data_IF_805172065582
#
_entry.id   IF_805172065582
#
_cell.length_a   1.000
_cell.length_b   1.000
_cell.length_c   1.000
_cell.angle_alpha   90.00
_cell.angle_beta   90.00
_cell.angle_gamma   90.00
#
_symmetry.space_group_name_H-M   'P 1'
#
loop_
_entity.id
_entity.type
_entity.pdbx_description
1 polymer ?
#
# COMPACT_ATOMS: atom_id res chain seq x y z
N UNK A 1 -29.69 80.75 -103.53
CA UNK A 1 -30.48 80.14 -105.09
C UNK A 1 -29.10 80.85 -106.13
N UNK A 2 -28.96 79.85 -107.03
CA UNK A 2 -28.08 80.34 -108.38
C UNK A 2 -28.66 79.43 -109.66
N UNK A 3 -29.04 80.92 -110.17
CA UNK A 3 -29.80 81.00 -111.25
C UNK A 3 -29.52 79.66 -112.74
N UNK A 4 -30.49 78.91 -112.88
CA UNK A 4 -30.27 77.73 -113.27
C UNK A 4 -30.11 78.22 -115.33
N UNK A 5 -29.08 78.43 -115.34
CA UNK A 5 -28.42 78.29 -116.64
C UNK A 5 -29.22 78.31 -117.73
N UNK A 6 -29.25 79.52 -118.60
CA UNK A 6 -29.76 79.68 -119.89
C UNK A 6 -30.25 78.65 -120.72
N UNK A 7 -29.68 77.35 -120.61
CA UNK A 7 -30.24 76.36 -121.45
C UNK A 7 -31.27 75.35 -121.34
N UNK A 8 -31.10 75.58 -120.40
CA UNK A 8 -32.49 74.36 -119.89
C UNK A 8 -32.72 74.63 -118.26
N UNK A 9 -34.21 75.05 -118.29
CA UNK A 9 -34.19 75.03 -116.71
C UNK A 9 -33.91 73.58 -116.29
N UNK A 10 -33.45 72.74 -115.35
CA UNK A 10 -33.05 71.63 -114.23
C UNK A 10 -34.54 71.32 -113.93
N UNK A 11 -34.88 69.94 -113.93
CA UNK A 11 -36.13 69.19 -113.30
C UNK A 11 -36.49 69.89 -111.62
N UNK A 12 -37.75 69.75 -111.25
CA UNK A 12 -37.83 71.07 -109.89
C UNK A 12 -37.54 69.88 -109.11
N UNK A 13 -36.56 70.12 -108.04
CA UNK A 13 -36.59 69.40 -106.64
C UNK A 13 -37.41 68.20 -106.51
N UNK A 14 -38.87 68.69 -106.27
CA UNK A 14 -39.97 68.15 -105.64
C UNK A 14 -40.21 66.75 -106.77
N UNK A 15 -39.69 66.88 -108.00
CA UNK A 15 -40.42 65.87 -109.31
C UNK A 15 -38.74 64.77 -109.48
N UNK A 16 -37.31 65.39 -109.05
CA UNK A 16 -36.63 64.55 -108.77
C UNK A 16 -36.49 63.01 -108.89
N UNK A 17 -37.28 62.58 -107.86
CA UNK A 17 -37.03 61.38 -107.20
C UNK A 17 -38.11 60.61 -108.67
N UNK A 18 -38.66 60.75 -109.33
CA UNK A 18 -39.68 60.59 -110.16
C UNK A 18 -38.82 60.16 -111.76
N UNK A 19 -38.47 61.50 -111.45
CA UNK A 19 -37.75 61.90 -112.61
C UNK A 19 -36.73 61.04 -112.81
N UNK A 20 -35.21 60.75 -111.86
CA UNK A 20 -34.44 59.69 -111.95
C UNK A 20 -34.51 58.53 -111.73
N UNK A 21 -35.92 58.10 -111.48
CA UNK A 21 -35.94 56.74 -111.17
C UNK A 21 -36.92 56.03 -112.49
N UNK A 22 -37.12 56.91 -113.36
CA UNK A 22 -37.92 56.77 -114.68
C UNK A 22 -36.93 56.00 -115.89
N UNK A 23 -36.90 54.48 -116.17
CA UNK A 23 -36.43 54.69 -117.68
C UNK A 23 -36.14 56.02 -118.39
N UNK A 24 -34.94 56.39 -118.57
CA UNK A 24 -34.78 57.60 -120.03
C UNK A 24 -35.95 58.69 -119.04
N UNK A 25 -35.67 59.09 -117.78
CA UNK A 25 -36.74 60.02 -117.33
C UNK A 25 -36.22 61.48 -117.18
N UNK A 26 -34.69 61.57 -117.21
CA UNK A 26 -34.22 62.57 -117.79
C UNK A 26 -34.49 63.58 -119.50
N UNK A 27 -34.91 62.49 -120.11
CA UNK A 27 -34.68 62.36 -121.05
C UNK A 27 -35.94 64.01 -122.48
N UNK A 28 -36.57 64.22 -121.53
CA UNK A 28 -37.33 65.90 -121.71
C UNK A 28 -36.67 66.92 -121.88
N UNK A 29 -35.47 66.89 -120.66
CA UNK A 29 -34.24 68.03 -120.24
C UNK A 29 -33.19 67.55 -121.46
N UNK A 30 -32.91 66.08 -121.71
CA UNK A 30 -31.55 66.06 -122.68
C UNK A 30 -32.15 66.44 -123.98
N UNK A 31 -33.24 66.62 -124.75
CA UNK A 31 -34.08 66.94 -125.75
C UNK A 31 -34.25 68.42 -125.83
N UNK A 32 -34.51 68.92 -124.58
CA UNK A 32 -34.25 70.46 -124.67
C UNK A 32 -33.30 71.31 -125.24
N UNK A 33 -31.85 70.56 -124.33
CA UNK A 33 -30.84 70.98 -124.17
C UNK A 33 -30.10 70.70 -125.78
N UNK A 34 -30.45 69.54 -126.44
CA UNK A 34 -29.91 69.38 -127.78
C UNK A 34 -30.76 70.40 -128.72
N UNK A 35 -31.97 70.88 -128.65
CA UNK A 35 -32.56 71.82 -129.53
C UNK A 35 -31.37 72.80 -129.24
N UNK A 36 -31.66 73.40 -128.38
CA UNK A 36 -30.71 74.60 -128.32
C UNK A 36 -29.32 74.68 -128.79
N UNK A 37 -28.46 73.42 -128.51
CA UNK A 37 -27.54 73.77 -129.05
C UNK A 37 -27.41 73.22 -130.74
N UNK A 38 -28.21 72.64 -130.88
CA UNK A 38 -28.26 72.04 -132.46
C UNK A 38 -28.75 73.86 -132.75
N UNK A 39 -29.61 74.68 -132.59
CA UNK A 39 -29.90 76.11 -132.95
C UNK A 39 -28.59 76.41 -133.26
N UNK A 40 -27.53 76.49 -132.92
CA UNK A 40 -26.10 77.72 -133.17
C UNK A 40 -25.51 77.34 -134.14
N UNK A 41 -25.76 77.92 -134.67
CA UNK A 41 -24.95 77.96 -136.33
C UNK A 41 -23.38 78.01 -135.94
N UNK A 42 -22.53 76.97 -136.49
CA UNK A 42 -20.69 77.32 -135.96
C UNK A 42 -20.08 77.57 -136.68
N UNK A 43 -19.54 78.72 -136.04
CA UNK A 43 -18.24 80.10 -136.89
C UNK A 43 -17.12 79.71 -136.15
N UNK A 44 -16.30 78.87 -137.58
CA UNK A 44 -14.42 78.60 -136.70
C UNK A 44 -14.29 79.67 -137.53
N UNK A 45 -14.69 80.63 -138.32
CA UNK A 45 -13.41 81.37 -139.29
C UNK A 45 -13.10 82.84 -138.64
N UNK A 46 -14.16 83.05 -137.22
CA UNK A 46 -14.03 84.41 -136.48
C UNK A 46 -13.77 83.62 -135.14
N UNK A 47 -12.70 84.82 -134.26
CA UNK A 47 -12.37 84.33 -132.81
C UNK A 47 -13.55 84.40 -131.99
N UNK A 48 -14.50 85.07 -132.52
CA UNK A 48 -16.01 85.71 -131.65
C UNK A 48 -16.44 84.16 -131.62
N UNK A 49 -16.90 83.76 -132.78
CA UNK A 49 -17.27 82.12 -133.02
C UNK A 49 -17.06 81.04 -132.54
N UNK A 50 -15.23 81.19 -132.48
CA UNK A 50 -15.11 79.95 -131.93
C UNK A 50 -15.02 79.84 -130.22
N UNK A 51 -15.15 81.40 -129.54
CA UNK A 51 -15.55 81.66 -128.16
C UNK A 51 -17.05 81.02 -127.80
N UNK A 52 -17.69 81.31 -128.97
CA UNK A 52 -19.41 81.42 -128.52
C UNK A 52 -19.61 79.51 -128.10
N UNK A 53 -18.56 78.99 -129.23
CA UNK A 53 -18.63 77.44 -129.61
C UNK A 53 -17.94 76.91 -128.28
N UNK A 54 -17.05 77.30 -127.43
CA UNK A 54 -16.50 76.87 -126.79
C UNK A 54 -17.52 77.67 -125.51
N UNK A 55 -18.36 78.50 -125.36
CA UNK A 55 -19.25 78.95 -124.38
C UNK A 55 -20.70 78.02 -123.97
N UNK A 56 -20.91 78.00 -125.66
CA UNK A 56 -21.98 76.48 -125.58
C UNK A 56 -21.44 75.73 -124.68
N UNK A 57 -20.85 74.57 -125.43
CA UNK A 57 -20.06 73.63 -124.64
C UNK A 57 -19.61 73.57 -123.03
N UNK A 58 -19.49 74.53 -122.78
CA UNK A 58 -19.45 75.02 -121.28
C UNK A 58 -20.75 74.96 -120.24
N UNK A 59 -21.69 75.94 -121.08
CA UNK A 59 -22.88 76.18 -120.13
C UNK A 59 -23.56 74.46 -120.60
N UNK A 60 -23.10 73.59 -121.51
CA UNK A 60 -23.34 72.51 -121.71
C UNK A 60 -22.86 71.40 -120.26
N UNK A 61 -21.67 71.40 -120.31
CA UNK A 61 -21.13 70.43 -119.16
C UNK A 61 -21.90 71.29 -117.62
N UNK A 62 -21.98 72.50 -117.64
CA UNK A 62 -22.68 73.07 -116.54
C UNK A 62 -23.62 72.71 -116.68
N UNK A 63 -24.72 72.42 -116.87
CA UNK A 63 -25.84 71.44 -116.83
C UNK A 63 -25.86 70.08 -116.59
N UNK A 64 -24.78 69.50 -117.15
CA UNK A 64 -24.76 67.65 -116.74
C UNK A 64 -24.00 67.44 -115.70
N UNK A 65 -22.98 68.39 -114.72
CA UNK A 65 -22.38 68.95 -113.14
C UNK A 65 -23.95 69.15 -112.84
N UNK A 66 -25.00 69.90 -113.02
CA UNK A 66 -25.71 70.00 -112.07
C UNK A 66 -26.73 68.86 -112.08
N UNK A 67 -27.38 68.09 -113.20
CA UNK A 67 -27.69 67.01 -113.68
C UNK A 67 -27.18 65.66 -112.44
N UNK A 68 -26.27 65.51 -112.79
CA UNK A 68 -25.31 64.36 -111.91
C UNK A 68 -25.19 64.66 -110.16
N UNK A 69 -24.89 66.13 -110.05
CA UNK A 69 -25.08 66.27 -108.17
C UNK A 69 -26.64 66.26 -107.75
N UNK A 70 -27.42 67.02 -108.63
CA UNK A 70 -29.34 66.02 -108.21
C UNK A 70 -29.49 64.93 -108.20
N UNK A 71 -29.17 64.18 -108.73
CA UNK A 71 -29.21 62.59 -109.07
C UNK A 71 -28.35 62.12 -107.79
N UNK A 72 -26.69 62.26 -107.55
CA UNK A 72 -26.11 62.08 -106.64
C UNK A 72 -27.01 62.14 -105.34
N UNK A 73 -27.21 63.72 -105.05
CA UNK A 73 -28.03 64.23 -103.58
C UNK A 73 -28.95 63.05 -103.20
N UNK A 74 -29.99 63.23 -104.31
CA UNK A 74 -31.57 62.55 -104.55
C UNK A 74 -30.64 61.11 -103.75
N UNK A 75 -30.09 60.22 -104.39
CA UNK A 75 -29.05 59.11 -103.64
C UNK A 75 -29.14 59.09 -102.39
N UNK A 76 -27.98 60.03 -102.07
CA UNK A 76 -27.23 59.96 -100.81
C UNK A 76 -29.01 60.43 -99.66
N UNK A 77 -29.87 61.04 -99.82
CA UNK A 77 -30.95 61.65 -99.17
C UNK A 77 -31.86 59.93 -98.94
N UNK A 78 -32.19 59.35 -100.01
CA UNK A 78 -32.90 57.95 -100.12
C UNK A 78 -32.12 56.93 -98.99
N UNK A 79 -31.07 57.07 -99.22
CA UNK A 79 -29.97 56.21 -98.58
C UNK A 79 -30.60 56.71 -97.02
N UNK A 80 -30.35 57.57 -96.27
CA UNK A 80 -30.34 58.16 -95.12
C UNK A 80 -31.26 57.90 -94.50
N UNK A 81 -32.67 57.69 -95.45
CA UNK A 81 -33.88 57.51 -94.93
C UNK A 81 -34.21 56.07 -93.63
N UNK A 82 -33.76 54.91 -94.50
CA UNK A 82 -33.29 54.09 -93.61
C UNK A 82 -32.45 53.97 -92.54
N UNK A 83 -31.40 55.04 -92.63
CA UNK A 83 -30.67 55.04 -91.32
C UNK A 83 -31.35 55.35 -90.16
N UNK A 84 -32.02 56.69 -90.59
CA UNK A 84 -32.91 57.40 -89.39
C UNK A 84 -34.24 56.80 -89.19
N UNK A 85 -34.51 55.64 -89.86
CA UNK A 85 -35.52 54.41 -88.93
C UNK A 85 -35.22 53.76 -88.35
N UNK A 86 -33.89 53.31 -88.59
CA UNK A 86 -33.37 52.16 -88.25
C UNK A 86 -32.88 52.92 -86.75
N UNK A 87 -32.61 54.08 -86.86
CA UNK A 87 -32.22 54.91 -85.28
C UNK A 87 -33.62 55.42 -84.07
N UNK A 88 -34.55 55.27 -85.02
CA UNK A 88 -35.64 55.94 -84.42
C UNK A 88 -36.73 54.75 -83.89
N UNK A 89 -36.83 53.67 -84.52
CA UNK A 89 -36.78 52.17 -84.40
C UNK A 89 -36.33 51.60 -83.03
N UNK A 90 -34.68 51.79 -82.63
CA UNK A 90 -33.72 51.42 -81.89
C UNK A 90 -34.28 52.19 -80.57
N UNK A 91 -33.93 53.61 -80.75
CA UNK A 91 -34.93 54.44 -79.78
C UNK A 91 -35.93 53.95 -79.17
N UNK A 92 -36.90 53.82 -80.09
CA UNK A 92 -38.40 53.46 -79.22
C UNK A 92 -37.82 52.05 -78.36
N UNK A 93 -37.58 51.01 -79.17
CA UNK A 93 -37.60 50.19 -78.57
C UNK A 93 -36.98 49.89 -76.99
N UNK A 94 -35.87 50.80 -76.77
CA UNK A 94 -34.68 51.03 -75.66
C UNK A 94 -35.28 52.02 -74.73
N UNK A 95 -36.61 52.53 -75.30
CA UNK A 95 -37.58 53.60 -74.36
C UNK A 95 -38.46 53.12 -74.13
N UNK A 96 -39.34 51.80 -74.73
CA UNK A 96 -40.47 51.31 -74.34
C UNK A 96 -40.14 50.23 -73.17
N UNK A 97 -38.96 49.73 -73.35
CA UNK A 97 -38.36 48.42 -72.65
C UNK A 97 -38.08 49.03 -71.03
N UNK A 98 -37.50 50.31 -71.13
CA UNK A 98 -36.92 51.05 -69.95
C UNK A 98 -38.39 51.42 -69.45
N UNK A 99 -39.23 52.21 -69.66
CA UNK A 99 -40.62 52.32 -69.16
C UNK A 99 -41.69 51.27 -69.08
N UNK A 100 -41.00 49.73 -69.67
CA UNK A 100 -41.56 48.29 -68.86
C UNK A 100 -41.19 48.04 -67.34
N UNK A 101 -39.64 48.37 -67.45
CA UNK A 101 -38.77 48.05 -66.34
C UNK A 101 -39.10 48.98 -65.20
N UNK A 102 -39.41 50.60 -65.29
CA UNK A 102 -40.10 51.57 -64.26
C UNK A 102 -41.41 51.21 -64.17
N UNK A 103 -42.25 50.82 -64.56
CA UNK A 103 -43.54 50.57 -64.45
C UNK A 103 -43.87 48.99 -63.95
N UNK A 104 -43.14 48.00 -63.82
CA UNK A 104 -43.22 46.96 -63.35
C UNK A 104 -42.05 46.79 -62.02
N UNK A 105 -41.22 48.12 -61.76
CA UNK A 105 -40.12 47.82 -60.81
C UNK A 105 -41.03 48.19 -59.13
N UNK A 106 -42.18 49.20 -59.64
CA UNK A 106 -42.82 48.77 -57.58
C UNK A 106 -43.55 47.24 -57.89
N UNK A 107 -43.50 46.18 -58.41
CA UNK A 107 -44.14 45.22 -58.30
C UNK A 107 -43.13 44.17 -57.91
N UNK A 108 -41.67 44.40 -58.49
CA UNK A 108 -40.58 43.81 -58.28
C UNK A 108 -40.10 43.75 -56.80
N UNK A 109 -40.14 45.14 -56.47
CA UNK A 109 -39.90 45.71 -54.71
C UNK A 109 -40.81 44.79 -53.99
N UNK A 110 -42.01 45.32 -54.09
CA UNK A 110 -43.20 44.35 -53.48
C UNK A 110 -43.09 42.73 -53.10
N UNK A 111 -42.62 42.05 -54.29
CA UNK A 111 -42.56 40.69 -54.43
C UNK A 111 -41.37 40.10 -53.62
N UNK A 112 -40.12 40.91 -53.94
CA UNK A 112 -38.95 40.93 -52.95
C UNK A 112 -39.36 41.51 -51.46
N UNK A 113 -39.78 42.24 -51.21
CA UNK A 113 -40.13 42.27 -49.95
C UNK A 113 -41.10 41.26 -48.91
N UNK A 114 -41.91 41.29 -50.19
CA UNK A 114 -43.12 39.74 -49.18
C UNK A 114 -42.10 38.92 -49.12
N UNK A 115 -41.10 38.30 -50.15
CA UNK A 115 -40.39 37.21 -50.04
C UNK A 115 -39.51 37.11 -48.62
N UNK A 116 -38.91 38.02 -48.20
CA UNK A 116 -38.21 38.89 -47.66
C UNK A 116 -38.96 38.43 -46.32
N UNK A 117 -39.89 38.87 -46.04
CA UNK A 117 -41.05 38.97 -44.69
C UNK A 117 -41.50 37.45 -44.68
N UNK A 118 -41.95 36.43 -45.95
CA UNK A 118 -42.05 35.30 -45.39
C UNK A 118 -40.78 34.23 -45.37
N UNK A 119 -39.81 34.71 -45.73
CA UNK A 119 -38.33 33.98 -45.37
C UNK A 119 -38.02 34.22 -43.57
N UNK A 120 -38.42 35.72 -43.75
CA UNK A 120 -37.59 36.09 -42.42
C UNK A 120 -38.83 35.09 -40.74
N UNK A 121 -39.92 35.45 -41.03
CA UNK A 121 -40.93 34.80 -40.54
C UNK A 121 -40.64 32.78 -40.05
N UNK A 122 -40.31 32.26 -41.34
CA UNK A 122 -39.92 30.84 -41.29
C UNK A 122 -39.09 30.69 -40.99
N UNK A 123 -37.62 31.97 -41.09
CA UNK A 123 -36.54 31.65 -39.93
C UNK A 123 -36.41 31.76 -38.61
N UNK A 124 -37.76 32.51 -38.36
CA UNK A 124 -38.00 33.32 -37.04
C UNK A 124 -39.01 31.77 -36.41
N UNK A 125 -39.55 30.93 -36.88
CA UNK A 125 -40.25 29.68 -36.24
C UNK A 125 -38.93 28.63 -36.08
N UNK A 126 -38.41 28.18 -36.98
CA UNK A 126 -37.23 27.75 -37.24
C UNK A 126 -36.14 28.34 -36.46
N UNK A 127 -35.80 29.03 -35.80
CA UNK A 127 -35.02 29.69 -34.89
C UNK A 127 -35.85 29.06 -33.26
N UNK A 128 -37.09 28.94 -33.05
CA UNK A 128 -37.71 28.58 -32.00
C UNK A 128 -37.21 27.06 -31.60
N UNK A 129 -37.40 26.72 -32.83
CA UNK A 129 -36.90 24.67 -32.77
C UNK A 129 -35.54 24.88 -32.24
N UNK A 130 -34.16 25.55 -33.14
CA UNK A 130 -33.06 25.49 -32.64
C UNK A 130 -32.74 26.09 -31.40
N UNK A 131 -33.81 26.71 -30.95
CA UNK A 131 -33.09 26.46 -29.27
C UNK A 131 -33.12 25.05 -28.43
N UNK A 132 -33.89 24.45 -29.12
CA UNK A 132 -34.56 22.79 -28.27
C UNK A 132 -32.87 22.17 -28.47
N UNK A 133 -32.84 22.16 -29.94
CA UNK A 133 -31.52 21.42 -30.24
C UNK A 133 -30.15 21.84 -29.92
N UNK A 134 -29.86 23.47 -29.63
CA UNK A 134 -28.81 23.82 -29.58
C UNK A 134 -28.54 23.83 -28.13
N UNK A 135 -29.07 23.78 -27.08
CA UNK A 135 -29.18 23.71 -25.58
C UNK A 135 -28.96 22.43 -25.27
N UNK A 136 -27.69 22.44 -24.36
CA UNK A 136 -26.75 20.99 -23.94
C UNK A 136 -27.69 20.65 -22.27
N UNK A 137 -27.45 19.53 -22.00
CA UNK A 137 -27.71 18.86 -21.14
C UNK A 137 -27.90 18.92 -19.60
N UNK A 138 -27.36 20.25 -19.68
CA UNK A 138 -26.84 20.75 -17.72
C UNK A 138 -28.64 21.76 -17.64
N UNK A 139 -28.87 21.64 -16.33
CA UNK A 139 -29.98 22.20 -15.86
C UNK A 139 -29.98 23.63 -16.11
N UNK A 140 -28.93 24.32 -16.25
CA UNK A 140 -28.75 25.74 -16.14
C UNK A 140 -28.63 26.19 -17.89
N UNK A 141 -28.54 25.27 -18.74
CA UNK A 141 -28.53 25.49 -20.04
C UNK A 141 -30.35 25.32 -20.99
N UNK A 142 -30.47 24.21 -19.96
CA UNK A 142 -32.07 24.10 -20.02
C UNK A 142 -33.12 25.65 -19.51
N UNK A 143 -32.20 25.77 -19.03
CA UNK A 143 -33.77 26.95 -18.05
C UNK A 143 -33.23 28.02 -19.00
N UNK A 144 -32.26 28.47 -19.19
CA UNK A 144 -31.83 29.36 -20.10
C UNK A 144 -32.88 29.04 -21.33
N UNK A 145 -32.44 28.55 -22.12
CA UNK A 145 -33.29 27.66 -23.70
C UNK A 145 -34.69 28.35 -23.25
N UNK A 146 -35.23 27.84 -22.02
CA UNK A 146 -36.95 27.79 -22.00
C UNK A 146 -37.42 29.22 -21.55
N UNK A 147 -36.00 30.04 -20.52
CA UNK A 147 -36.27 31.25 -20.98
C UNK A 147 -36.17 32.42 -21.99
N UNK A 148 -35.71 31.86 -22.73
CA UNK A 148 -35.38 32.48 -24.24
C UNK A 148 -36.79 32.04 -25.13
N UNK A 149 -37.11 30.98 -25.18
CA UNK A 149 -38.35 29.82 -25.61
C UNK A 149 -39.36 31.20 -24.78
N UNK A 150 -39.56 31.49 -23.80
CA UNK A 150 -41.02 32.29 -23.28
C UNK A 150 -40.95 33.40 -23.68
N UNK A 151 -39.86 34.17 -23.61
CA UNK A 151 -39.45 35.46 -23.79
C UNK A 151 -39.77 35.83 -25.24
N UNK A 152 -40.06 34.53 -26.10
CA UNK A 152 -40.70 35.00 -27.50
C UNK A 152 -41.72 35.74 -27.62
N UNK A 153 -42.33 36.92 -27.70
CA UNK A 153 -43.63 36.89 -28.20
C UNK A 153 -44.43 36.51 -29.22
N UNK A 154 -45.52 36.11 -29.01
CA UNK A 154 -46.31 35.37 -30.16
C UNK A 154 -47.52 36.29 -30.15
N UNK A 155 -47.66 36.78 -31.20
CA UNK A 155 -49.08 38.35 -31.15
C UNK A 155 -49.26 38.38 -33.02
N UNK A 156 -50.06 39.67 -33.41
CA UNK A 156 -50.21 39.77 -34.22
C UNK A 156 -48.80 40.01 -35.58
N UNK A 157 -47.56 40.37 -34.98
CA UNK A 157 -46.70 40.67 -35.74
C UNK A 157 -45.97 39.75 -36.17
N UNK A 158 -46.42 38.26 -36.21
CA UNK A 158 -46.12 37.31 -36.96
C UNK A 158 -47.25 36.81 -37.75
N UNK A 159 -48.22 37.60 -37.81
CA UNK A 159 -48.83 37.63 -39.39
C UNK A 159 -49.70 35.94 -39.44
N UNK A 160 -49.65 35.42 -41.18
CA UNK A 160 -50.14 34.45 -41.31
C UNK A 160 -49.18 32.90 -40.38
N UNK A 161 -48.02 33.37 -39.72
CA UNK A 161 -47.17 32.41 -39.31
C UNK A 161 -47.66 32.40 -37.94
N UNK A 162 -48.67 33.13 -36.78
CA UNK A 162 -49.01 33.35 -35.64
C UNK A 162 -49.07 31.97 -35.15
N UNK A 163 -49.92 31.15 -35.71
CA UNK A 163 -50.83 30.00 -35.41
C UNK A 163 -49.17 29.20 -35.49
N UNK A 164 -48.58 29.01 -36.80
CA UNK A 164 -47.31 27.96 -36.60
C UNK A 164 -46.02 28.36 -35.57
N UNK A 165 -46.06 29.85 -35.00
CA UNK A 165 -45.20 29.96 -34.04
C UNK A 165 -45.16 29.74 -32.73
N UNK A 166 -47.09 29.91 -32.55
CA UNK A 166 -46.92 29.59 -31.16
C UNK A 166 -47.24 27.99 -31.48
N UNK A 167 -47.59 27.05 -31.90
CA UNK A 167 -47.00 25.34 -32.16
C UNK A 167 -45.59 25.01 -32.15
N UNK A 168 -44.81 25.53 -32.70
CA UNK A 168 -43.06 25.96 -32.08
C UNK A 168 -42.82 26.53 -30.82
N UNK A 169 -43.42 26.66 -30.21
CA UNK A 169 -43.23 27.40 -29.01
C UNK A 169 -43.54 26.73 -27.96
N UNK A 170 -44.62 26.08 -28.25
CA UNK A 170 -44.94 25.38 -27.62
C UNK A 170 -44.88 24.02 -27.19
N UNK A 171 -44.44 23.23 -28.51
CA UNK A 171 -43.51 22.12 -28.51
C UNK A 171 -42.40 22.35 -28.19
N UNK A 172 -41.66 23.12 -28.29
CA UNK A 172 -40.22 23.75 -27.08
C UNK A 172 -39.97 24.19 -26.38
N UNK A 173 -41.34 24.43 -25.61
CA UNK A 173 -41.60 24.51 -23.79
C UNK A 173 -41.94 23.27 -23.46
N UNK A 174 -42.76 22.23 -23.99
CA UNK A 174 -43.02 20.69 -23.66
C UNK A 174 -41.50 20.61 -23.39
N UNK A 175 -41.08 20.20 -25.05
CA UNK A 175 -39.79 19.36 -25.08
C UNK A 175 -38.31 19.85 -24.30
N UNK A 176 -38.62 21.35 -23.67
CA UNK A 176 -37.86 21.68 -22.85
C UNK A 176 -37.55 21.46 -21.23
N UNK A 177 -39.01 21.47 -20.72
CA UNK A 177 -39.43 21.42 -19.56
C UNK A 177 -39.33 19.73 -19.20
N UNK A 178 -39.92 19.01 -20.29
CA UNK A 178 -39.14 17.62 -19.97
C UNK A 178 -38.16 17.25 -19.61
N UNK A 179 -36.82 17.78 -20.30
CA UNK A 179 -35.71 17.44 -20.42
C UNK A 179 -35.26 17.97 -18.66
N UNK A 180 -35.61 19.12 -18.21
CA UNK A 180 -35.12 19.68 -17.25
C UNK A 180 -35.61 19.00 -16.07
N UNK A 181 -37.11 18.68 -16.11
CA UNK A 181 -37.35 17.91 -14.92
C UNK A 181 -36.99 16.65 -15.24
N UNK A 182 -36.01 15.36 -15.67
CA UNK A 182 -35.62 14.54 -16.43
C UNK A 182 -34.14 14.46 -15.86
N UNK A 183 -33.37 16.17 -16.20
CA UNK A 183 -32.15 16.26 -15.55
C UNK A 183 -32.17 16.67 -13.96
N UNK A 184 -33.23 17.10 -13.25
CA UNK A 184 -32.63 17.81 -12.08
C UNK A 184 -33.48 16.40 -11.01
N UNK A 185 -34.49 15.48 -11.68
CA UNK A 185 -34.18 14.04 -11.13
C UNK A 185 -33.29 13.36 -11.17
N UNK A 186 -32.54 13.21 -12.39
CA UNK A 186 -30.92 12.63 -12.14
C UNK A 186 -29.94 13.16 -11.35
N UNK A 187 -29.98 14.19 -11.29
CA UNK A 187 -28.78 15.40 -10.40
C UNK A 187 -29.23 15.04 -9.08
N UNK A 188 -30.15 15.05 -8.65
CA UNK A 188 -31.22 14.90 -7.49
C UNK A 188 -31.01 13.23 -6.77
N UNK A 189 -30.80 12.19 -7.65
CA UNK A 189 -31.03 11.05 -7.48
C UNK A 189 -28.99 10.54 -7.22
N UNK A 190 -28.07 11.57 -8.47
CA UNK A 190 -27.11 11.39 -8.10
C UNK A 190 -26.48 11.68 -6.74
N UNK A 191 -27.09 13.08 -6.20
CA UNK A 191 -26.76 13.85 -4.86
C UNK A 191 -27.17 12.83 -3.66
N UNK A 192 -28.17 12.20 -3.53
CA UNK A 192 -28.60 11.00 -2.84
C UNK A 192 -27.93 10.14 -3.01
N UNK A 193 -27.29 9.75 -3.98
CA UNK A 193 -26.47 8.91 -3.58
C UNK A 193 -24.87 8.60 -3.33
N UNK A 194 -24.46 9.92 -3.69
CA UNK A 194 -23.26 10.20 -2.96
C UNK A 194 -23.58 10.35 -1.73
N UNK A 195 -24.69 10.96 -0.83
CA UNK A 195 -24.57 11.09 0.71
C UNK A 195 -24.71 9.72 0.90
N UNK A 196 -25.38 8.42 0.26
CA UNK A 196 -25.50 7.01 1.19
C UNK A 196 -24.28 6.93 1.03
N UNK A 197 -23.45 6.92 0.10
CA UNK A 197 -22.00 6.54 -0.27
C UNK A 197 -20.99 7.12 0.99
N UNK A 198 -21.33 8.08 1.00
CA UNK A 198 -20.11 9.45 2.28
C UNK A 198 -21.08 8.21 3.77
N UNK A 199 -22.10 8.19 4.10
CA UNK A 199 -22.77 7.67 5.11
C UNK A 199 -22.46 6.20 5.48
N UNK A 200 -22.07 5.41 4.22
CA UNK A 200 -21.38 4.37 4.43
C UNK A 200 -20.26 4.24 4.80
N UNK A 201 -19.21 4.97 3.92
CA UNK A 201 -18.01 5.09 4.58
C UNK A 201 -17.67 5.65 5.70
N UNK A 202 -18.20 6.29 6.50
CA UNK A 202 -17.97 6.91 7.52
C UNK A 202 -18.59 5.78 8.60
N UNK A 203 -19.51 4.93 8.06
CA UNK A 203 -19.76 4.07 9.04
C UNK A 203 -18.65 2.82 8.98
N UNK A 204 -18.26 2.44 7.93
CA UNK A 204 -17.07 1.81 7.75
C UNK A 204 -15.98 2.04 8.35
N UNK A 205 -15.39 3.57 8.74
CA UNK A 205 -14.24 4.00 8.86
C UNK A 205 -14.54 3.80 10.73
N UNK A 206 -15.71 3.95 11.03
CA UNK A 206 -16.07 3.98 12.55
C UNK A 206 -15.98 2.42 12.71
N UNK A 207 -16.31 1.99 12.30
CA UNK A 207 -16.44 -0.07 12.40
C UNK A 207 -14.55 -0.29 12.68
N UNK A 208 -14.08 0.09 11.31
CA UNK A 208 -12.63 0.02 11.32
C UNK A 208 -11.76 0.55 12.49
N UNK A 209 -12.18 1.43 13.10
CA UNK A 209 -11.87 2.30 14.74
C UNK A 209 -12.27 1.87 15.36
N UNK A 210 -13.18 1.65 15.52
CA UNK A 210 -13.87 0.34 16.82
C UNK A 210 -13.24 -0.81 16.94
N UNK A 211 -12.91 -1.46 15.54
CA UNK A 211 -12.54 -2.95 15.82
C UNK A 211 -11.23 -2.33 16.01
N UNK A 212 -9.90 -1.72 15.93
CA UNK A 212 -9.13 -1.42 16.10
C UNK A 212 -8.90 -0.87 17.23
N UNK A 213 -9.46 -0.11 18.01
CA UNK A 213 -9.64 0.03 19.72
C UNK A 213 -9.80 -0.96 20.61
N UNK A 214 -10.93 -1.65 19.46
CA UNK A 214 -11.29 -2.88 20.68
C UNK A 214 -10.09 -4.04 20.79
N UNK A 215 -9.13 -4.29 19.19
CA UNK A 215 -8.11 -5.10 19.25
C UNK A 215 -6.80 -4.13 19.98
N UNK A 216 -7.08 -3.36 20.46
CA UNK A 216 -5.77 -2.87 21.18
C UNK A 216 -6.23 -2.89 22.69
N UNK A 217 -7.39 -2.59 22.93
CA UNK A 217 -7.98 -2.92 24.28
C UNK A 217 -7.81 -3.94 24.49
N UNK A 218 -7.96 -5.43 23.67
CA UNK A 218 -8.32 -6.50 24.35
C UNK A 218 -6.16 -7.26 24.40
N UNK A 219 -5.52 -6.93 23.92
CA UNK A 219 -4.22 -6.88 23.58
C UNK A 219 -3.63 -6.30 24.89
N UNK A 220 -3.95 -5.17 25.32
CA UNK A 220 -4.04 -4.35 26.14
C UNK A 220 -4.03 -5.03 27.69
N UNK A 221 -5.27 -5.95 27.54
CA UNK A 221 -5.69 -6.75 28.70
C UNK A 221 -4.79 -8.26 28.62
N UNK A 222 -5.21 -8.81 27.87
CA UNK A 222 -3.82 -9.86 27.56
C UNK A 222 -2.58 -9.50 28.03
N UNK A 223 -1.57 -8.54 27.90
CA UNK A 223 -0.39 -8.60 28.05
C UNK A 223 -0.64 -7.92 29.60
N UNK A 224 -1.41 -6.86 30.08
CA UNK A 224 -1.71 -6.89 31.35
C UNK A 224 -2.40 -8.30 32.43
N UNK A 225 -2.92 -9.43 31.70
CA UNK A 225 -3.13 -10.22 32.49
C UNK A 225 -1.85 -11.60 32.60
N UNK A 226 -1.19 -11.79 31.29
CA UNK A 226 0.09 -12.50 31.13
C UNK A 226 1.35 -11.75 31.95
N UNK A 227 1.19 -10.39 32.37
CA UNK A 227 1.99 -9.98 33.12
C UNK A 227 1.84 -10.11 34.75
N UNK A 228 0.10 -10.30 35.21
CA UNK A 228 -0.20 -10.49 36.19
C UNK A 228 0.09 -11.92 36.75
N UNK A 229 -0.11 -13.01 35.87
CA UNK A 229 0.62 -14.35 35.97
C UNK A 229 1.98 -14.41 36.17
N UNK A 230 2.65 -13.84 34.83
CA UNK A 230 4.05 -14.18 35.36
C UNK A 230 4.57 -13.87 36.58
N UNK A 231 3.90 -12.89 37.17
CA UNK A 231 4.55 -11.90 38.47
C UNK A 231 3.88 -12.88 39.78
N UNK A 232 2.63 -13.67 39.63
CA UNK A 232 2.10 -14.96 40.28
C UNK A 232 2.79 -15.80 40.07
N UNK A 233 3.44 -16.19 39.33
CA UNK A 233 3.82 -17.72 39.20
C UNK A 233 4.86 -17.58 39.57
N UNK A 234 5.68 -16.58 39.74
CA UNK A 234 6.85 -16.06 39.94
C UNK A 234 7.06 -15.81 41.54
N UNK A 235 6.44 -15.44 42.30
CA UNK A 235 5.83 -15.33 43.34
C UNK A 235 5.57 -16.70 43.93
N UNK A 236 5.32 -17.56 43.42
CA UNK A 236 4.59 -19.17 43.61
C UNK A 236 6.18 -19.89 43.32
N UNK A 237 6.58 -19.38 42.26
CA UNK A 237 8.48 -20.45 42.78
C UNK A 237 8.63 -19.77 43.66
N UNK A 238 8.98 -18.36 43.77
CA UNK A 238 9.53 -17.98 45.45
C UNK A 238 9.29 -18.36 46.57
N UNK A 239 8.20 -18.57 46.99
CA UNK A 239 7.63 -19.77 47.96
C UNK A 239 7.78 -20.46 48.12
N UNK A 240 7.83 -21.25 46.96
CA UNK A 240 7.84 -22.96 46.63
C UNK A 240 9.48 -22.90 47.03
N UNK A 241 10.08 -22.34 46.24
CA UNK A 241 11.80 -21.96 47.19
C UNK A 241 12.15 -22.08 48.40
N UNK A 242 11.87 -21.06 48.79
CA UNK A 242 11.46 -20.48 50.51
C UNK A 242 11.61 -21.96 51.19
N UNK A 243 9.95 -22.49 51.25
CA UNK A 243 9.38 -23.63 51.48
C UNK A 243 10.45 -25.08 51.56
N UNK A 244 11.00 -24.92 49.99
CA UNK A 244 12.30 -26.34 49.83
C UNK A 244 12.97 -25.61 51.07
N UNK A 245 13.91 -24.44 50.91
CA UNK A 245 15.07 -24.04 51.50
C UNK A 245 14.62 -24.13 53.08
N UNK A 246 13.43 -23.96 53.77
CA UNK A 246 13.04 -24.25 54.71
C UNK A 246 13.34 -25.74 55.57
N UNK A 247 12.31 -26.40 54.10
CA UNK A 247 12.24 -27.76 54.72
C UNK A 247 13.64 -28.31 54.57
N UNK A 248 14.71 -28.23 53.82
CA UNK A 248 16.27 -28.32 53.43
C UNK A 248 16.62 -28.16 55.07
N UNK A 249 16.67 -26.98 55.47
CA UNK A 249 16.98 -26.40 56.27
C UNK A 249 16.63 -27.56 57.78
N UNK A 250 15.33 -27.63 57.98
CA UNK A 250 14.76 -28.24 59.12
C UNK A 250 15.43 -29.91 59.23
N UNK A 251 15.31 -30.34 57.61
CA UNK A 251 16.03 -31.67 57.64
C UNK A 251 17.56 -31.47 58.13
N UNK A 252 18.39 -30.61 57.65
CA UNK A 252 19.68 -30.92 57.84
C UNK A 252 19.83 -30.73 59.59
N UNK A 253 18.78 -29.47 59.99
CA UNK A 253 19.07 -28.99 61.49
C UNK A 253 18.83 -30.55 62.40
N UNK A 254 17.44 -31.24 61.87
CA UNK A 254 17.15 -32.76 62.60
C UNK A 254 18.03 -33.91 62.39
N UNK A 255 19.14 -33.84 61.01
CA UNK A 255 19.83 -35.17 61.46
C UNK A 255 21.39 -34.31 61.86
N UNK A 256 21.46 -33.29 62.24
CA UNK A 256 22.60 -32.44 62.92
C UNK A 256 22.29 -32.93 64.96
N UNK A 257 20.81 -32.61 65.05
CA UNK A 257 20.17 -33.07 66.15
C UNK A 257 20.48 -34.62 66.47
N UNK A 258 19.76 -35.45 65.73
CA UNK A 258 20.53 -36.96 65.66
C UNK A 258 21.87 -37.30 65.60
N UNK A 259 22.62 -36.49 64.86
CA UNK A 259 24.03 -36.62 65.08
C UNK A 259 24.36 -36.48 66.94
N UNK A 260 24.09 -35.30 67.04
CA UNK A 260 23.85 -34.89 68.37
C UNK A 260 23.69 -36.01 69.70
N UNK A 261 22.55 -36.74 69.24
CA UNK A 261 22.17 -37.68 70.37
C UNK A 261 22.63 -39.06 70.24
N UNK A 262 23.06 -39.36 69.04
CA UNK A 262 23.99 -40.97 68.54
C UNK A 262 25.44 -40.00 69.33
N UNK A 263 25.83 -38.91 68.92
CA UNK A 263 26.87 -39.29 70.00
C UNK A 263 27.03 -39.32 71.16
N UNK A 264 25.89 -38.64 72.00
CA UNK A 264 25.64 -38.52 73.55
C UNK A 264 25.60 -40.03 73.96
N UNK A 265 24.68 -40.83 73.02
CA UNK A 265 24.67 -42.22 73.43
C UNK A 265 25.78 -43.07 73.07
N UNK A 266 26.21 -42.86 72.02
CA UNK A 266 27.93 -43.36 71.86
C UNK A 266 28.51 -43.29 73.43
N UNK A 267 28.73 -41.64 73.69
CA UNK A 267 29.44 -40.94 74.99
C UNK A 267 29.32 -42.20 76.10
N UNK A 268 27.96 -42.47 76.15
CA UNK A 268 27.33 -43.05 77.53
C UNK A 268 27.78 -44.48 77.68
N UNK A 269 27.11 -45.10 76.19
CA UNK A 269 28.10 -46.42 75.92
C UNK A 269 29.35 -46.60 76.56
N UNK A 270 30.41 -45.83 75.80
CA UNK A 270 31.85 -45.69 76.34
C UNK A 270 32.15 -45.83 77.55
N UNK A 271 31.22 -44.96 78.69
CA UNK A 271 31.11 -44.72 80.12
C UNK A 271 30.87 -45.70 80.37
N UNK A 272 29.67 -46.48 80.23
CA UNK A 272 29.39 -47.67 80.55
C UNK A 272 30.36 -48.91 80.36
N UNK A 273 30.91 -49.11 79.28
CA UNK A 273 32.07 -50.08 78.93
C UNK A 273 32.96 -49.60 79.60
N UNK A 274 33.69 -48.75 79.92
CA UNK A 274 34.82 -48.14 80.54
C UNK A 274 34.22 -48.70 82.57
N UNK A 275 33.28 -48.70 82.97
CA UNK A 275 32.77 -48.34 84.65
C UNK A 275 32.83 -50.25 84.33
N UNK A 276 32.49 -51.06 83.49
CA UNK A 276 32.24 -52.25 83.18
C UNK A 276 33.87 -52.84 83.63
N UNK A 277 34.94 -52.54 82.32
CA UNK A 277 35.95 -52.69 82.32
C UNK A 277 36.78 -52.85 83.61
N UNK A 278 36.25 -51.52 84.60
CA UNK A 278 37.10 -51.21 85.92
C UNK A 278 36.80 -52.30 86.75
N UNK A 279 35.48 -52.50 87.07
CA UNK A 279 34.68 -53.30 87.68
C UNK A 279 35.30 -54.97 87.53
N UNK A 280 35.51 -55.04 86.55
CA UNK A 280 36.10 -56.58 85.82
C UNK A 280 37.34 -56.63 86.67
N UNK A 281 38.32 -55.51 85.88
CA UNK A 281 39.80 -55.04 86.89
C UNK A 281 39.80 -55.61 88.08
N UNK A 282 38.60 -55.06 88.45
CA UNK A 282 38.98 -54.64 90.17
C UNK A 282 38.14 -56.35 90.68
N UNK A 283 37.96 -57.26 90.25
CA UNK A 283 37.18 -58.48 90.72
C UNK A 283 38.35 -58.98 89.81
N UNK A 284 39.41 -58.79 89.45
CA UNK A 284 40.85 -60.02 89.03
C UNK A 284 41.86 -59.57 89.55
N UNK A 285 41.56 -58.81 90.50
CA UNK A 285 42.56 -58.57 91.11
C UNK A 285 42.59 -58.64 92.81
N UNK A 286 41.37 -58.98 93.17
CA UNK A 286 40.61 -59.39 94.36
C UNK A 286 40.85 -61.34 94.18
N UNK A 287 40.11 -61.28 93.04
CA UNK A 287 40.67 -63.11 92.84
C UNK A 287 42.22 -63.44 93.09
N UNK A 288 43.14 -62.41 92.13
CA UNK A 288 44.54 -63.11 92.25
C UNK A 288 45.24 -62.53 93.97
N UNK A 289 44.20 -62.00 94.90
CA UNK A 289 44.99 -61.72 96.38
C UNK A 289 44.34 -63.21 96.98
N UNK A 290 42.81 -63.45 96.73
CA UNK A 290 42.45 -64.69 97.28
C UNK A 290 43.73 -65.90 97.19
N UNK A 291 43.81 -66.55 96.27
CA UNK A 291 45.15 -67.17 95.39
C UNK A 291 45.99 -66.86 96.17
N UNK A 292 46.69 -65.79 96.21
CA UNK A 292 47.87 -65.28 96.95
C UNK A 292 48.11 -65.81 97.74
N UNK A 293 46.45 -65.48 98.58
CA UNK A 293 46.62 -65.90 100.80
C UNK A 293 46.65 -67.21 100.34
N UNK A 294 46.03 -68.26 99.94
CA UNK A 294 45.72 -69.55 99.79
C UNK A 294 47.29 -70.24 99.84
N UNK A 295 47.96 -69.87 98.83
CA UNK A 295 49.22 -70.36 98.47
C UNK A 295 50.17 -69.83 99.67
N UNK A 296 50.10 -69.11 100.47
CA UNK A 296 50.77 -68.71 101.74
C UNK A 296 50.36 -69.46 102.62
N UNK A 297 48.96 -69.86 103.10
CA UNK A 297 48.57 -70.41 103.80
C UNK A 297 49.14 -71.66 104.08
N UNK A 298 48.95 -72.49 102.65
CA UNK A 298 49.32 -73.73 102.42
C UNK A 298 50.99 -74.19 102.77
N UNK A 299 51.93 -73.13 102.06
CA UNK A 299 53.73 -72.98 102.19
C UNK A 299 53.58 -73.32 104.01
N UNK A 300 53.01 -72.43 104.92
CA UNK A 300 53.19 -72.56 105.72
C UNK A 300 52.52 -73.95 106.86
N UNK A 301 52.01 -74.50 106.38
CA UNK A 301 51.14 -75.21 107.12
C UNK A 301 52.23 -76.44 106.46
N UNK A 302 52.77 -76.66 105.49
CA UNK A 302 53.87 -77.79 105.13
C UNK A 302 54.93 -77.37 105.93
N UNK A 303 55.36 -76.46 106.52
CA UNK A 303 56.80 -76.27 107.02
C UNK A 303 56.83 -76.79 108.57
N UNK A 304 55.46 -76.74 109.20
CA UNK A 304 55.30 -77.02 110.55
C UNK A 304 54.87 -78.28 110.50
N UNK A 305 54.52 -79.25 109.31
CA UNK A 305 54.69 -80.65 109.61
C UNK A 305 55.99 -81.55 109.68
N UNK A 306 56.89 -80.47 108.43
CA UNK A 306 58.30 -81.40 107.99
C UNK A 306 59.56 -81.45 109.60
N UNK A 307 59.03 -79.84 110.14
CA UNK A 307 59.68 -79.52 111.57
C UNK A 307 59.35 -80.64 112.29
N UNK A 308 58.29 -81.42 112.77
CA UNK A 308 57.91 -82.17 113.45
C UNK A 308 57.81 -83.65 113.37
N UNK A 309 58.33 -84.11 111.83
CA UNK A 309 58.47 -85.30 111.64
C UNK A 309 60.23 -85.30 111.98
N UNK A 310 61.22 -84.36 111.68
CA UNK A 310 62.87 -84.20 112.24
C UNK A 310 62.94 -84.35 113.72
N UNK A 311 61.88 -83.49 114.39
CA UNK A 311 62.55 -84.05 116.01
C UNK A 311 61.78 -85.17 116.69
N UNK A 312 61.00 -86.08 115.36
CA UNK A 312 60.69 -87.32 116.42
C UNK A 312 61.74 -88.38 116.10
N UNK A 313 62.41 -88.42 114.58
CA UNK A 313 63.40 -89.58 114.56
C UNK A 313 65.06 -89.15 115.45
N UNK A 314 65.13 -87.91 115.86
CA UNK A 314 65.84 -87.85 116.17
C UNK A 314 66.45 -88.57 118.01
N UNK A 315 65.29 -88.41 118.71
CA UNK A 315 65.07 -88.63 119.87
C UNK A 315 64.62 -90.63 120.01
N UNK A 316 64.63 -91.18 119.06
CA UNK A 316 64.70 -92.54 118.95
C UNK A 316 65.99 -93.76 118.80
N UNK A 317 67.01 -92.24 118.52
CA UNK A 317 68.51 -93.00 118.02
C UNK A 317 69.50 -92.97 119.24
N UNK A 318 69.20 -92.18 120.49
CA UNK A 318 70.11 -92.34 121.58
C UNK A 318 69.19 -92.79 122.37
N UNK A 319 68.46 -93.67 122.84
CA UNK A 319 68.03 -94.36 123.85
C UNK A 319 68.11 -95.98 123.69
N UNK A 320 68.59 -96.54 122.22
CA UNK A 320 69.52 -97.53 121.99
C UNK A 320 70.87 -97.81 122.61
N UNK A 321 71.11 -96.79 122.36
CA UNK A 321 72.88 -97.02 122.34
C UNK A 321 72.97 -96.57 123.51
N UNK A 322 72.71 -96.42 124.79
CA UNK A 322 72.86 -96.47 125.95
C UNK A 322 72.35 -97.83 126.61
N UNK A 323 71.65 -98.86 126.47
CA UNK A 323 71.57 -100.11 126.79
C UNK A 323 72.31 -100.85 126.73
N UNK A 324 73.16 -101.02 125.07
CA UNK A 324 73.84 -101.85 124.79
C UNK A 324 75.40 -101.94 125.79
N UNK A 325 75.41 -100.76 126.33
CA UNK A 325 76.65 -99.90 127.09
C UNK A 325 77.07 -100.67 128.29
N UNK A 326 75.77 -100.68 129.09
CA UNK A 326 75.27 -101.11 130.14
C UNK A 326 75.67 -102.30 130.28
N UNK A 327 75.31 -103.67 129.74
CA UNK A 327 75.61 -105.05 129.74
C UNK A 327 76.58 -105.14 129.70
N UNK A 328 77.29 -105.07 128.77
CA UNK A 328 79.10 -105.63 128.52
C UNK A 328 79.56 -105.22 129.56
N UNK A 329 79.88 -104.08 129.87
CA UNK A 329 80.16 -103.50 131.45
C UNK A 329 79.72 -104.54 132.93
N UNK A 330 78.54 -104.80 132.66
CA UNK A 330 78.09 -105.70 133.85
C UNK A 330 79.10 -107.18 133.43
N UNK A 331 79.04 -107.72 132.51
CA UNK A 331 80.03 -109.14 132.23
C UNK A 331 81.22 -108.96 132.76
N UNK A 332 81.77 -108.11 132.02
CA UNK A 332 83.58 -107.66 132.63
C UNK A 332 83.70 -107.73 134.25
N UNK A 333 82.55 -106.93 134.72
CA UNK A 333 82.42 -106.72 136.29
C UNK A 333 82.43 -108.38 137.00
N UNK A 334 81.20 -109.26 136.92
CA UNK A 334 81.23 -110.57 137.04
C UNK A 334 82.49 -111.47 137.02
N UNK A 335 83.63 -111.65 135.43
CA UNK A 335 84.21 -112.31 135.06
C UNK A 335 85.59 -111.74 136.01
N UNK A 336 85.65 -110.38 137.14
CA UNK A 336 87.15 -109.84 137.77
C UNK A 336 86.48 -110.33 139.61
N UNK A 337 85.35 -110.46 139.52
CA UNK A 337 84.62 -111.10 140.79
C UNK A 337 85.42 -112.73 140.80
N UNK A 338 84.50 -113.28 139.75
CA UNK A 338 85.11 -114.79 139.67
C UNK A 338 86.58 -115.19 139.54
N UNK A 339 87.87 -114.10 139.92
CA UNK A 339 89.31 -114.14 139.55
C UNK A 339 89.58 -114.09 140.70
N UNK A 340 88.91 -113.69 142.19
CA UNK A 340 88.86 -113.39 143.55
C UNK A 340 89.85 -112.33 143.29
N UNK A 341 89.41 -110.94 142.54
CA UNK A 341 89.04 -109.39 143.36
C UNK A 341 87.44 -109.38 143.99
N UNK A 342 88.30 -108.71 145.25
CA UNK A 342 87.18 -108.19 145.66
C UNK A 342 86.25 -106.89 144.70
N UNK A 343 84.82 -107.06 144.85
CA UNK A 343 83.88 -106.33 144.20
C UNK A 343 84.05 -104.86 144.35
N UNK A 344 84.86 -104.09 145.59
CA UNK A 344 84.97 -102.47 145.15
C UNK A 344 85.83 -102.51 143.96
N UNK A 345 87.35 -103.50 143.97
CA UNK A 345 88.31 -103.08 143.38
C UNK A 345 87.94 -103.84 141.82
N UNK A 346 86.92 -104.41 141.78
CA UNK A 346 86.25 -104.81 140.23
C UNK A 346 85.58 -103.72 139.65
N UNK A 347 84.83 -103.32 140.47
CA UNK A 347 83.56 -101.90 139.84
C UNK A 347 84.74 -100.83 139.34
N UNK A 348 86.28 -100.34 140.13
CA UNK A 348 86.78 -99.67 140.13
C UNK A 348 87.63 -100.12 139.16
N UNK A 349 88.19 -101.39 138.44
CA UNK A 349 89.05 -101.54 137.64
C UNK A 349 87.88 -101.62 136.15
N UNK A 350 86.54 -102.02 136.13
CA UNK A 350 85.79 -101.70 135.08
C UNK A 350 85.88 -100.23 134.87
N UNK A 351 85.82 -99.14 135.68
CA UNK A 351 85.20 -97.74 135.25
C UNK A 351 86.83 -97.03 134.97
N UNK A 352 88.03 -97.80 135.11
CA UNK A 352 89.06 -97.26 134.53
C UNK A 352 89.55 -97.41 133.51
N UNK A 353 89.00 -98.70 133.00
CA UNK A 353 89.10 -99.63 131.94
C UNK A 353 87.87 -98.45 130.61
N UNK A 354 86.83 -98.68 131.35
CA UNK A 354 85.80 -98.04 130.43
C UNK A 354 86.35 -96.21 130.03
N UNK A 355 86.97 -95.97 130.89
CA UNK A 355 87.51 -94.54 130.69
C UNK A 355 88.61 -94.42 129.81
N UNK A 356 89.35 -95.54 129.58
CA UNK A 356 90.99 -95.52 129.06
C UNK A 356 92.24 -95.12 130.35
N UNK A 357 91.67 -94.86 130.93
CA UNK A 357 92.64 -95.14 132.06
C UNK A 357 93.93 -96.02 132.36
N UNK A 358 94.16 -96.94 131.76
CA UNK A 358 94.95 -98.09 131.93
C UNK A 358 95.39 -98.31 130.66
N UNK A 359 96.66 -97.93 130.11
CA UNK A 359 97.09 -98.46 129.03
C UNK A 359 97.46 -99.82 128.98
N UNK A 360 97.18 -100.11 127.50
CA UNK A 360 96.70 -101.31 126.57
C UNK A 360 95.92 -102.21 127.17
N UNK A 361 94.77 -102.03 127.91
CA UNK A 361 93.69 -102.66 128.14
C UNK A 361 91.91 -101.85 127.46
N UNK A 362 91.15 -102.65 126.87
CA UNK A 362 90.22 -102.04 126.68
C UNK A 362 88.59 -102.96 126.65
N UNK A 363 87.80 -102.55 126.96
CA UNK A 363 86.52 -103.40 127.19
C UNK A 363 85.54 -102.82 125.23
N UNK A 364 85.44 -103.59 124.55
CA UNK A 364 84.62 -103.91 123.43
C UNK A 364 82.96 -103.58 123.54
N UNK A 365 82.26 -103.35 123.01
CA UNK A 365 81.02 -102.80 123.39
C UNK A 365 80.19 -103.40 122.22
#
# INVERSE_FOLDING_TARGET
MTEATEIAKLPPKETALEVYSKPSGLEPWLEKIRAEVSGHVPDLKTKKGRDAIASLAFKVRKVKTALDGMGKQLVDDLKDVPKRIDAERKRMRDTLDALADDVRRPLTEWEQAEEDRVQRHKDAVEGIASLVVNCNESAESLRAALAAVEAIAIGPEWEEFEAEAARAKDKALSGLRDRLVAREKYEAEQAELARLRAVEAAREQKEREERIAREAAERAQREAEARAQAERDAAARREAEALAAAETARLNAQLAEQRRIAAEQQAELDRQAAAVREREAAAQAEQRARQAAEQAAAAERQRIADEQAAAAAEAASREEDMAHKATINRAALDAFVHGGMPEDCAKQAVTLIAKGLIPNIRITY
#
